data_IF_096201152043
#
_entry.id   IF_096201152043
#
_cell.length_a   1.000
_cell.length_b   1.000
_cell.length_c   1.000
_cell.angle_alpha   90.00
_cell.angle_beta   90.00
_cell.angle_gamma   90.00
#
_symmetry.space_group_name_H-M   'P 1'
#
loop_
_entity.id
_entity.type
_entity.pdbx_description
1 polymer ?
#
# COMPACT_ATOMS: atom_id res chain seq x y z
N UNK A 1 -4.47 0.68 1.70
CA UNK A 1 -2.98 0.14 1.79
C UNK A 1 -3.37 -1.52 2.40
N UNK A 2 -3.84 -1.95 3.40
CA UNK A 2 -3.98 -3.12 4.54
C UNK A 2 -5.38 -3.95 3.73
N UNK A 3 -6.32 -3.54 3.18
CA UNK A 3 -7.70 -3.84 2.35
C UNK A 3 -7.07 -4.61 0.73
N UNK A 4 -6.20 -3.22 0.42
CA UNK A 4 -5.62 -3.67 -1.14
C UNK A 4 -4.48 -4.92 -0.74
N UNK A 5 -3.55 -5.12 -0.33
CA UNK A 5 -2.83 -6.00 0.26
C UNK A 5 -3.03 -7.56 0.11
N UNK A 6 -3.65 -7.58 1.49
CA UNK A 6 -4.61 -8.70 2.38
C UNK A 6 -5.11 -9.79 0.99
N UNK A 7 -6.55 -8.42 -0.07
CA UNK A 7 -6.94 -9.14 -0.56
C UNK A 7 -5.76 -9.96 -2.09
N UNK A 8 -5.00 -9.13 -2.24
CA UNK A 8 -4.05 -9.32 -3.27
C UNK A 8 -3.17 -10.87 -3.14
N UNK A 9 -2.53 -10.76 -1.34
CA UNK A 9 -1.48 -11.85 -0.80
C UNK A 9 -2.51 -12.70 -0.76
N UNK A 10 -3.70 -12.97 -0.25
CA UNK A 10 -4.24 -14.54 0.24
C UNK A 10 -5.09 -14.87 -0.75
N UNK A 11 -6.00 -14.28 -1.68
CA UNK A 11 -6.90 -14.53 -2.39
C UNK A 11 -6.44 -14.61 -3.96
N UNK A 12 -5.30 -13.85 -4.46
CA UNK A 12 -5.02 -13.88 -5.79
C UNK A 12 -3.16 -14.45 -5.57
N UNK A 13 -2.43 -13.99 -4.86
CA UNK A 13 -1.37 -14.61 -4.96
C UNK A 13 -0.82 -15.70 -4.32
N UNK A 14 -2.05 -16.33 -3.17
CA UNK A 14 -1.28 -17.49 -2.28
C UNK A 14 -2.26 -18.86 -3.17
N UNK A 15 -2.78 -19.08 -3.55
CA UNK A 15 -3.49 -19.81 -4.55
C UNK A 15 -2.51 -20.07 -5.93
N UNK A 16 -1.92 -19.15 -6.27
CA UNK A 16 -0.72 -19.61 -7.53
C UNK A 16 0.37 -20.29 -6.71
N UNK A 17 0.61 -19.93 -5.78
CA UNK A 17 1.93 -19.98 -4.60
C UNK A 17 1.52 -21.55 -4.02
N UNK A 18 0.56 -21.74 -4.01
CA UNK A 18 0.02 -23.52 -3.65
C UNK A 18 -0.39 -24.11 -4.62
N UNK A 19 -0.49 -23.57 -6.00
CA UNK A 19 -0.79 -24.64 -7.25
C UNK A 19 -1.89 -24.88 -6.98
N UNK A 20 -2.88 -24.34 -6.21
CA UNK A 20 -4.05 -23.82 -6.66
C UNK A 20 -5.35 -23.00 -7.53
N UNK A 21 -6.20 -23.66 -7.45
CA UNK A 21 -7.29 -22.67 -9.40
C UNK A 21 -7.51 -21.55 -8.58
N UNK A 22 -7.84 -21.36 -7.49
CA UNK A 22 -8.33 -20.22 -6.56
C UNK A 22 -8.46 -20.34 -5.22
N UNK A 23 -9.13 -19.48 -4.31
CA UNK A 23 -9.00 -19.65 -2.85
C UNK A 23 -9.60 -20.30 -2.55
N UNK A 24 -10.50 -21.01 -2.97
CA UNK A 24 -12.04 -21.80 -2.60
C UNK A 24 -11.45 -23.22 -2.35
N UNK A 25 -10.49 -24.13 -2.98
CA UNK A 25 -10.17 -25.15 -2.42
C UNK A 25 -9.50 -24.88 -1.03
N UNK A 26 -8.64 -23.80 -0.99
CA UNK A 26 -7.89 -23.60 0.43
C UNK A 26 -8.44 -22.90 1.43
N UNK A 27 -9.84 -23.01 1.72
CA UNK A 27 -10.93 -23.02 2.69
C UNK A 27 -10.67 -24.51 3.25
N UNK A 28 -10.84 -25.39 2.35
CA UNK A 28 -10.49 -26.89 3.14
C UNK A 28 -8.89 -27.27 2.86
N UNK A 29 -8.07 -26.78 2.44
CA UNK A 29 -6.74 -27.28 3.10
C UNK A 29 -5.79 -26.21 4.22
N UNK A 30 -5.97 -25.04 3.41
CA UNK A 30 -5.54 -23.74 4.33
C UNK A 30 -6.77 -23.36 5.49
N UNK A 31 -7.43 -23.97 6.20
CA UNK A 31 -8.71 -22.89 6.84
C UNK A 31 -8.57 -21.92 7.10
N UNK A 32 -7.12 -22.09 8.58
CA UNK A 32 -6.68 -21.13 9.38
C UNK A 32 -5.96 -19.97 8.35
N UNK A 33 -5.56 -19.92 7.62
CA UNK A 33 -5.05 -19.29 6.59
C UNK A 33 -6.02 -18.26 5.85
N UNK A 34 -7.16 -18.69 5.71
CA UNK A 34 -8.04 -18.26 4.86
C UNK A 34 -8.94 -17.86 5.92
N UNK A 35 -9.17 -18.26 7.12
CA UNK A 35 -10.18 -17.48 8.67
C UNK A 35 -9.28 -16.32 8.62
N UNK A 36 -7.92 -16.04 8.83
CA UNK A 36 -7.13 -15.24 9.11
C UNK A 36 -6.95 -13.92 8.19
N UNK A 37 -6.75 -14.02 6.78
CA UNK A 37 -7.20 -13.55 5.69
C UNK A 37 -8.84 -13.07 5.92
N UNK A 38 -9.78 -13.50 5.54
CA UNK A 38 -10.92 -13.05 6.14
C UNK A 38 -10.85 -11.68 6.83
N UNK A 39 -10.68 -12.33 8.23
CA UNK A 39 -10.94 -11.05 9.11
C UNK A 39 -9.97 -9.88 9.39
N UNK A 40 -9.01 -10.30 8.27
CA UNK A 40 -7.72 -8.90 8.71
C UNK A 40 -8.71 -8.02 7.05
N UNK A 41 -9.25 -9.13 6.20
CA UNK A 41 -9.95 -8.09 5.12
C UNK A 41 -11.33 -6.81 5.60
N UNK A 42 -11.78 -7.80 6.69
CA UNK A 42 -12.71 -7.18 7.41
C UNK A 42 -12.50 -6.15 8.27
N UNK A 43 -11.79 -6.36 9.01
CA UNK A 43 -11.18 -5.22 9.75
C UNK A 43 -10.42 -4.25 9.05
N UNK A 44 -10.07 -3.93 8.10
CA UNK A 44 -9.53 -2.97 6.90
C UNK A 44 -10.60 -2.08 6.68
N UNK A 45 -11.45 -3.19 6.08
CA UNK A 45 -12.85 -2.68 5.75
C UNK A 45 -14.09 -1.75 6.67
N UNK A 46 -13.77 -2.52 7.89
CA UNK A 46 -14.52 -1.86 9.01
C UNK A 46 -13.92 -0.22 9.33
N UNK A 47 -12.97 -0.39 9.64
CA UNK A 47 -11.81 0.86 9.38
C UNK A 47 -11.77 2.38 8.34
N UNK A 48 -11.98 1.73 7.14
CA UNK A 48 -12.59 2.02 5.82
C UNK A 48 -14.25 2.80 6.41
N UNK A 49 -15.04 1.99 6.71
CA UNK A 49 -16.06 2.67 7.16
C UNK A 49 -16.27 3.39 8.19
N UNK A 50 -15.76 3.50 9.07
CA UNK A 50 -15.19 4.39 10.46
C UNK A 50 -14.75 5.79 10.17
N UNK A 51 -13.40 5.74 9.12
CA UNK A 51 -12.97 6.77 9.07
C UNK A 51 -13.68 7.66 7.72
N UNK A 52 -14.12 6.67 6.23
CA UNK A 52 -14.28 7.67 5.28
C UNK A 52 -16.23 7.05 4.96
N UNK A 53 -17.22 6.64 5.72
CA UNK A 53 -18.08 6.74 5.37
C UNK A 53 -18.51 4.81 4.63
N UNK A 54 -17.93 4.70 3.80
CA UNK A 54 -18.08 3.54 2.94
C UNK A 54 -16.22 2.91 3.31
N UNK A 55 -16.78 1.64 2.76
CA UNK A 55 -15.98 0.45 2.83
C UNK A 55 -15.01 0.48 1.56
N UNK A 56 -15.83 1.36 0.39
CA UNK A 56 -15.24 1.49 -1.00
C UNK A 56 -15.93 2.76 -1.44
N UNK A 57 -14.98 4.25 -2.00
CA UNK A 57 -15.54 4.93 -2.78
C UNK A 57 -16.21 5.72 -1.44
N UNK A 58 -14.82 6.21 -0.65
CA UNK A 58 -15.26 7.23 0.67
C UNK A 58 -16.02 8.21 0.31
N UNK A 59 -16.78 8.48 1.39
CA UNK A 59 -17.53 9.99 1.11
C UNK A 59 -17.50 11.23 1.82
N UNK A 60 -16.80 10.70 3.18
CA UNK A 60 -16.21 11.84 4.13
C UNK A 60 -15.54 12.83 3.59
N UNK A 61 -14.38 12.14 2.97
CA UNK A 61 -13.11 13.41 2.17
C UNK A 61 -13.70 14.24 1.80
N UNK A 62 -13.69 14.97 1.54
CA UNK A 62 -14.02 16.58 0.62
C UNK A 62 -12.75 17.54 0.68
N UNK A 63 -12.80 18.56 -0.42
CA UNK A 63 -11.53 19.31 -0.82
C UNK A 63 -11.59 20.51 0.49
N UNK A 64 -10.28 20.38 0.76
CA UNK A 64 -10.02 20.77 2.45
C UNK A 64 -10.43 20.13 3.83
N UNK A 65 -10.90 18.91 3.68
CA UNK A 65 -11.00 18.17 4.96
C UNK A 65 -12.23 17.24 5.16
N UNK A 66 -12.40 17.02 5.98
CA UNK A 66 -14.17 15.74 5.97
C UNK A 66 -15.56 16.26 6.57
N UNK A 67 -16.33 16.02 5.70
CA UNK A 67 -17.44 16.21 6.20
C UNK A 67 -18.18 15.66 7.71
N UNK A 68 -17.61 14.73 7.83
CA UNK A 68 -17.61 14.38 9.55
C UNK A 68 -16.59 13.49 9.47
N UNK A 69 -16.00 14.43 11.04
CA UNK A 69 -14.62 13.62 11.62
C UNK A 69 -15.05 12.38 12.43
N UNK A 70 -13.67 11.98 12.84
CA UNK A 70 -13.95 10.36 13.21
C UNK A 70 -14.10 10.71 14.68
N UNK A 71 -15.07 9.77 16.04
CA UNK A 71 -15.07 10.51 17.20
C UNK A 71 -14.07 9.70 18.36
N UNK A 72 -13.55 9.78 19.16
CA UNK A 72 -12.71 9.18 20.22
C UNK A 72 -12.77 7.72 20.03
N UNK A 73 -14.69 7.27 20.27
CA UNK A 73 -14.66 5.74 20.42
C UNK A 73 -14.35 5.26 19.20
N UNK A 74 -14.49 5.97 17.88
CA UNK A 74 -13.68 5.15 16.61
C UNK A 74 -12.38 5.16 16.61
N UNK A 75 -11.62 6.01 17.10
CA UNK A 75 -10.21 6.08 17.53
C UNK A 75 -9.57 4.74 18.20
N UNK A 76 -10.30 4.72 19.11
CA UNK A 76 -10.26 3.96 20.50
C UNK A 76 -10.03 2.46 19.83
N UNK A 77 -11.51 2.63 19.01
CA UNK A 77 -11.74 1.19 18.56
C UNK A 77 -10.65 0.50 17.44
N UNK A 78 -10.65 1.29 16.42
CA UNK A 78 -9.54 0.68 15.34
C UNK A 78 -8.18 0.80 16.48
N UNK A 79 -7.51 1.56 16.58
CA UNK A 79 -6.52 1.11 17.57
C UNK A 79 -6.87 0.00 18.42
N UNK A 80 -7.54 -0.74 19.59
CA UNK A 80 -7.23 -1.96 19.58
C UNK A 80 -7.41 -2.82 18.95
N UNK A 81 -8.05 -2.75 17.81
CA UNK A 81 -8.45 -3.66 16.91
C UNK A 81 -7.44 -4.29 16.03
N UNK A 82 -6.24 -2.76 15.91
CA UNK A 82 -4.92 -3.14 15.26
C UNK A 82 -4.14 -3.94 16.09
N UNK A 83 -3.93 -3.29 17.18
CA UNK A 83 -2.98 -3.96 18.39
C UNK A 83 -3.63 -5.82 18.96
N UNK A 84 -4.89 -5.98 18.67
CA UNK A 84 -5.62 -7.06 19.25
C UNK A 84 -5.41 -7.95 18.25
N UNK A 85 -5.51 -7.76 17.14
CA UNK A 85 -6.13 -8.68 15.83
C UNK A 85 -5.36 -8.34 14.96
N UNK A 86 -4.96 -6.88 13.84
CA UNK A 86 -4.36 -7.12 13.08
C UNK A 86 -2.52 -7.19 13.26
N UNK A 87 -1.92 -6.76 14.13
CA UNK A 87 -0.72 -7.39 14.70
C UNK A 87 -0.36 -8.50 14.93
N UNK A 88 -0.74 -9.09 15.38
CA UNK A 88 -0.86 -10.78 15.33
C UNK A 88 -1.10 -11.51 14.23
N UNK A 89 -2.41 -11.40 13.41
CA UNK A 89 -2.32 -12.28 12.19
C UNK A 89 -1.14 -11.28 11.43
N UNK A 90 -0.57 -10.25 11.15
CA UNK A 90 0.47 -9.47 10.38
C UNK A 90 1.87 -10.51 10.53
N UNK A 91 2.32 -10.70 12.25
CA UNK A 91 3.19 -11.33 12.17
C UNK A 91 3.01 -13.06 11.72
N UNK A 92 1.59 -13.65 11.91
CA UNK A 92 1.27 -14.80 11.38
C UNK A 92 1.60 -15.02 9.97
N UNK A 93 1.03 -13.96 9.30
CA UNK A 93 1.36 -13.56 7.72
C UNK A 93 2.73 -13.86 7.54
N UNK A 94 3.72 -13.42 8.12
CA UNK A 94 5.08 -12.70 8.12
C UNK A 94 5.64 -14.95 7.79
N UNK A 95 5.12 -15.09 8.90
CA UNK A 95 5.88 -16.65 9.06
C UNK A 95 5.38 -17.67 8.13
N UNK A 96 3.95 -17.27 7.74
CA UNK A 96 3.27 -18.28 6.49
C UNK A 96 4.41 -17.79 5.02
N UNK A 97 4.25 -16.38 4.45
CA UNK A 97 5.04 -15.86 3.62
C UNK A 97 6.29 -16.79 3.61
N UNK A 98 6.97 -16.52 4.71
CA UNK A 98 8.71 -16.81 4.78
C UNK A 98 8.73 -18.43 4.87
N UNK A 99 7.46 -19.40 5.14
CA UNK A 99 7.45 -20.84 4.70
C UNK A 99 7.40 -20.80 2.98
N UNK A 100 6.60 -20.07 2.99
CA UNK A 100 6.48 -20.25 1.29
C UNK A 100 7.63 -19.68 0.67
N UNK A 101 8.83 -18.83 1.11
CA UNK A 101 9.57 -18.39 0.29
C UNK A 101 10.09 -19.29 -1.12
N UNK A 102 10.64 -20.61 -0.51
CA UNK A 102 10.93 -21.18 -1.69
C UNK A 102 10.32 -21.75 -2.63
N UNK A 103 9.34 -21.25 -2.73
CA UNK A 103 7.89 -21.39 -3.72
C UNK A 103 7.79 -20.25 -4.96
N UNK A 104 8.67 -19.01 -4.43
CA UNK A 104 8.50 -17.86 -5.38
C UNK A 104 9.60 -18.37 -6.52
N UNK A 105 9.15 -18.24 -7.67
CA UNK A 105 10.15 -17.76 -9.22
C UNK A 105 11.28 -17.25 -9.10
N UNK A 106 12.43 -18.09 -9.10
CA UNK A 106 13.67 -17.13 -9.23
C UNK A 106 13.59 -16.69 -10.52
N UNK A 107 13.38 -15.59 -10.51
CA UNK A 107 13.75 -14.83 -11.95
C UNK A 107 14.22 -13.11 -11.16
N UNK A 108 14.98 -12.98 -12.38
CA UNK A 108 15.48 -11.18 -12.28
C UNK A 108 15.57 -10.90 -13.74
N UNK A 109 14.46 -9.33 -13.67
CA UNK A 109 15.07 -8.35 -14.99
C UNK A 109 15.23 -7.53 -14.23
N UNK A 110 15.87 -6.72 -14.77
CA UNK A 110 16.65 -5.18 -15.01
C UNK A 110 15.33 -4.32 -15.35
N UNK A 111 14.53 -3.50 -14.76
CA UNK A 111 13.85 -2.70 -14.95
C UNK A 111 14.14 -1.87 -13.59
N UNK A 112 13.49 -0.45 -13.97
CA UNK A 112 13.48 0.85 -13.55
C UNK A 112 11.99 0.27 -12.22
N UNK A 113 12.19 1.12 -11.54
CA UNK A 113 11.17 1.42 -9.88
C UNK A 113 10.68 2.49 -9.72
N UNK A 114 9.32 2.84 -10.28
CA UNK A 114 8.98 4.20 -9.48
C UNK A 114 7.66 4.18 -8.62
N UNK A 115 8.00 5.13 -7.60
CA UNK A 115 6.97 5.42 -6.52
C UNK A 115 7.20 6.67 -6.33
N UNK A 116 6.30 7.09 -5.39
CA UNK A 116 6.81 8.95 -4.26
C UNK A 116 7.82 8.53 -3.26
N UNK A 117 8.28 9.70 -3.02
CA UNK A 117 9.54 9.48 -1.97
C UNK A 117 9.31 10.85 -1.48
N UNK A 118 9.32 10.84 -0.12
CA UNK A 118 9.70 11.93 0.96
C UNK A 118 11.26 11.88 1.65
N UNK A 119 11.66 12.82 2.23
CA UNK A 119 12.75 13.15 3.44
C UNK A 119 12.18 12.23 4.40
N UNK A 120 10.82 12.36 5.34
CA UNK A 120 10.57 12.06 6.61
C UNK A 120 9.90 10.87 6.44
N UNK A 121 9.10 9.79 5.40
CA UNK A 121 8.38 9.11 5.55
C UNK A 121 8.44 7.81 4.29
N UNK A 122 7.57 7.16 4.78
CA UNK A 122 7.57 5.68 3.64
C UNK A 122 6.27 6.80 2.81
N UNK A 123 6.49 6.83 1.86
CA UNK A 123 5.55 7.65 0.73
C UNK A 123 4.42 7.19 0.85
N UNK A 124 3.11 7.68 0.86
CA UNK A 124 2.15 6.95 0.04
C UNK A 124 0.70 8.19 -0.60
N UNK A 125 0.96 9.42 0.38
CA UNK A 125 -0.54 10.05 -0.30
C UNK A 125 0.89 11.92 -0.72
N UNK A 126 2.02 11.82 -0.54
CA UNK A 126 2.55 13.14 -0.76
C UNK A 126 4.13 12.47 -1.63
N UNK A 127 5.08 13.36 -2.52
CA UNK A 127 6.45 13.24 -2.06
C UNK A 127 6.55 13.63 -3.39
N UNK A 128 7.75 13.72 -4.24
CA UNK A 128 8.45 13.64 -4.92
C UNK A 128 7.96 12.37 -5.71
N UNK A 129 8.20 12.26 -6.97
CA UNK A 129 7.95 10.66 -8.45
C UNK A 129 9.72 10.77 -8.14
N UNK A 130 10.00 9.00 -7.49
CA UNK A 130 11.37 8.88 -7.51
C UNK A 130 11.42 7.53 -8.53
N UNK A 131 12.86 7.67 -8.91
CA UNK A 131 13.07 6.46 -10.16
C UNK A 131 14.48 6.03 -9.87
N UNK A 132 14.45 4.47 -9.44
CA UNK A 132 15.54 4.06 -9.32
C UNK A 132 17.04 4.58 -10.19
N UNK A 133 16.31 4.86 -11.38
CA UNK A 133 17.64 5.25 -12.54
C UNK A 133 18.09 6.46 -12.74
N UNK A 134 16.79 7.42 -12.17
CA UNK A 134 16.74 8.61 -12.96
C UNK A 134 16.90 10.12 -11.43
N UNK A 135 16.48 9.47 -10.02
CA UNK A 135 16.51 10.10 -8.94
C UNK A 135 14.76 10.61 -9.07
N UNK A 136 15.21 12.07 -8.53
CA UNK A 136 13.71 12.36 -8.08
C UNK A 136 13.34 13.70 -9.19
N UNK A 137 12.22 13.69 -9.09
CA UNK A 137 11.35 14.41 -10.00
C UNK A 137 10.18 15.27 -10.04
N UNK A 138 10.01 16.73 -9.83
CA UNK A 138 8.86 16.93 -9.18
C UNK A 138 7.26 16.56 -9.77
N UNK A 139 6.17 16.79 -8.98
CA UNK A 139 4.83 16.32 -9.65
C UNK A 139 4.62 17.04 -10.29
N UNK A 140 5.24 18.23 -10.22
CA UNK A 140 4.36 19.10 -11.79
C UNK A 140 4.72 18.62 -13.10
N UNK A 141 6.03 17.88 -12.75
CA UNK A 141 6.60 17.72 -14.22
C UNK A 141 6.47 15.93 -14.49
N UNK A 142 5.27 15.93 -14.25
CA UNK A 142 5.03 14.36 -14.19
C UNK A 142 4.72 13.86 -15.18
N UNK A 143 4.24 14.29 -16.31
CA UNK A 143 4.36 14.44 -17.69
C UNK A 143 6.03 13.70 -18.44
N UNK A 144 6.84 13.97 -17.78
CA UNK A 144 8.38 13.48 -18.35
C UNK A 144 8.60 11.71 -17.42
N UNK A 145 7.88 11.57 -16.86
CA UNK A 145 7.67 10.28 -16.70
C UNK A 145 6.53 9.15 -17.19
N UNK A 146 5.58 10.14 -16.98
CA UNK A 146 4.11 9.14 -17.36
C UNK A 146 4.50 8.94 -18.43
N UNK A 147 5.25 8.78 -19.45
CA UNK A 147 5.21 8.87 -21.30
C UNK A 147 4.24 7.81 -22.06
N UNK A 148 3.46 8.13 -21.44
CA UNK A 148 1.88 6.81 -22.10
C UNK A 148 1.71 7.07 -23.54
N UNK A 149 1.77 5.73 -24.01
CA UNK A 149 1.46 5.53 -25.56
C UNK A 149 0.63 4.24 -26.14
N UNK A 150 0.12 4.80 -27.00
CA UNK A 150 -0.82 3.37 -27.22
C UNK A 150 -0.24 2.11 -28.21
N UNK A 151 -0.63 1.04 -27.99
CA UNK A 151 -0.37 -0.40 -28.90
C UNK A 151 -1.18 -0.76 -29.75
N UNK A 152 -1.27 -1.33 -30.71
CA UNK A 152 -1.95 -2.34 -31.08
C UNK A 152 -2.88 -3.03 -30.05
N UNK A 153 -2.07 -3.96 -29.82
CA UNK A 153 -2.56 -5.50 -28.79
C UNK A 153 -3.61 -5.13 -27.53
N UNK A 154 -3.55 -3.65 -27.59
CA UNK A 154 -4.16 -3.41 -25.80
C UNK A 154 -4.89 -2.13 -25.67
N UNK A 155 -6.15 -2.20 -25.13
CA UNK A 155 -6.65 -1.11 -25.00
C UNK A 155 -6.22 -0.38 -23.21
N UNK A 156 -4.96 -0.85 -23.31
CA UNK A 156 -4.60 0.28 -22.24
C UNK A 156 -3.70 0.96 -22.88
N UNK A 157 -3.31 2.36 -22.40
CA UNK A 157 -1.95 2.91 -23.24
C UNK A 157 -0.87 2.04 -22.38
N UNK A 158 0.39 2.10 -22.51
CA UNK A 158 1.30 1.49 -21.87
C UNK A 158 1.95 3.12 -21.47
N UNK A 159 3.44 2.71 -20.37
CA UNK A 159 4.10 3.82 -20.55
C UNK A 159 5.66 3.67 -20.12
N UNK A 160 6.37 3.90 -20.26
CA UNK A 160 7.73 4.18 -20.49
C UNK A 160 8.61 5.60 -19.61
N UNK A 161 9.83 5.11 -19.44
CA UNK A 161 10.66 6.18 -19.02
C UNK A 161 11.96 6.21 -19.18
N UNK A 162 12.85 6.15 -18.49
CA UNK A 162 14.30 6.05 -18.55
C UNK A 162 14.54 4.93 -19.27
N UNK A 163 13.92 3.47 -18.91
CA UNK A 163 13.60 2.39 -19.75
C UNK A 163 12.19 1.92 -20.29
N UNK A 164 12.47 0.87 -21.44
CA UNK A 164 10.94 0.56 -22.08
C UNK A 164 10.04 0.23 -21.28
N UNK A 165 10.25 -0.16 -20.03
CA UNK A 165 8.85 -0.30 -19.06
C UNK A 165 9.69 -0.01 -17.75
N UNK A 166 9.05 0.25 -16.67
CA UNK A 166 9.10 0.17 -15.41
C UNK A 166 7.89 -0.59 -14.39
N UNK A 167 8.09 -0.31 -13.50
CA UNK A 167 7.07 -0.90 -12.25
C UNK A 167 7.26 0.04 -11.08
N UNK A 168 6.18 -0.23 -10.37
CA UNK A 168 5.08 0.66 -10.05
C UNK A 168 4.89 -0.38 -8.87
N UNK A 169 4.01 0.48 -7.86
CA UNK A 169 3.33 -0.22 -6.65
C UNK A 169 4.15 -1.06 -5.49
N UNK A 170 3.76 -2.04 -4.83
CA UNK A 170 4.36 -1.95 -3.37
C UNK A 170 6.25 -2.19 -3.67
N UNK A 171 6.41 -3.21 -4.64
CA UNK A 171 8.05 -3.09 -5.10
C UNK A 171 8.21 -1.91 -5.30
N UNK A 172 8.05 -1.36 -6.06
CA UNK A 172 8.52 -0.06 -6.51
C UNK A 172 8.85 0.94 -5.59
N UNK A 173 7.93 1.32 -4.68
CA UNK A 173 8.05 1.93 -3.50
C UNK A 173 8.87 1.21 -2.13
N UNK A 174 9.05 0.07 -2.08
CA UNK A 174 9.89 -0.88 -1.41
C UNK A 174 11.42 -0.35 -1.78
N UNK A 175 11.62 -0.60 -2.97
CA UNK A 175 12.85 -0.20 -3.82
C UNK A 175 13.64 1.26 -3.14
N UNK A 176 12.61 2.71 -3.38
CA UNK A 176 12.39 3.81 -3.28
C UNK A 176 12.61 4.50 -1.76
N UNK A 177 12.00 3.57 -0.73
CA UNK A 177 11.73 4.00 0.44
C UNK A 177 11.92 2.93 1.61
N UNK A 178 12.91 2.08 1.42
CA UNK A 178 13.68 0.81 1.96
C UNK A 178 13.96 1.58 3.69
N UNK A 179 14.96 2.55 3.28
CA UNK A 179 15.46 3.55 4.44
C UNK A 179 14.44 4.12 5.64
N UNK A 180 13.00 4.40 4.88
CA UNK A 180 11.78 5.03 5.77
C UNK A 180 10.73 3.61 6.26
N UNK A 181 10.84 2.58 6.77
CA UNK A 181 10.34 1.71 6.74
C UNK A 181 10.28 1.80 8.41
N UNK A 182 9.21 1.69 8.78
CA UNK A 182 8.62 1.29 10.45
C UNK A 182 9.43 0.09 10.95
N UNK A 183 10.49 -0.12 12.50
CA UNK A 183 11.35 -0.76 12.61
C UNK A 183 10.77 -2.80 12.04
N UNK A 184 9.39 -2.76 12.76
CA UNK A 184 8.60 -4.48 12.31
C UNK A 184 8.51 -4.66 10.84
N UNK A 185 8.23 -3.61 10.26
CA UNK A 185 8.86 -4.04 8.82
C UNK A 185 9.76 -3.66 8.10
N UNK A 186 11.07 -3.36 9.04
CA UNK A 186 12.19 -3.76 8.35
C UNK A 186 12.44 -4.70 9.16
N UNK A 187 12.47 -5.60 9.58
CA UNK A 187 12.57 -6.32 10.47
C UNK A 187 11.77 -7.55 9.65
N UNK A 188 10.80 -7.83 8.97
CA UNK A 188 9.71 -8.40 8.06
C UNK A 188 10.43 -8.64 6.91
N UNK A 189 10.85 -7.25 6.23
CA UNK A 189 12.11 -7.66 5.37
C UNK A 189 13.42 -8.30 5.35
N UNK A 190 13.65 -8.25 6.39
CA UNK A 190 15.06 -9.31 6.49
C UNK A 190 14.39 -10.39 6.17
N UNK A 191 13.86 -10.82 7.46
CA UNK A 191 13.04 -11.91 7.09
C UNK A 191 12.55 -12.52 5.90
N UNK A 192 11.95 -11.53 5.13
CA UNK A 192 11.75 -12.30 3.86
C UNK A 192 13.47 -12.00 2.95
N UNK A 193 14.03 -11.87 2.89
CA UNK A 193 15.71 -11.97 2.31
C UNK A 193 15.34 -10.73 1.39
N UNK A 194 14.44 -9.36 1.73
CA UNK A 194 14.21 -8.72 0.60
C UNK A 194 15.07 -7.60 0.82
N UNK A 195 16.27 -7.12 0.02
CA UNK A 195 17.35 -5.93 0.24
C UNK A 195 17.05 -4.98 -1.23
N UNK A 196 17.06 -3.87 -1.09
CA UNK A 196 17.08 -2.70 -2.46
C UNK A 196 18.42 -3.00 -2.85
N UNK A 197 18.00 -3.32 -4.36
CA UNK A 197 16.74 -3.10 -5.04
C UNK A 197 16.23 -4.84 -5.43
N UNK A 198 15.35 -4.90 -5.03
CA UNK A 198 15.06 -6.11 -5.64
C UNK A 198 14.84 -6.22 -6.85
N UNK A 199 15.03 -7.22 -7.58
CA UNK A 199 14.53 -7.23 -9.06
C UNK A 199 13.65 -8.11 -9.42
N UNK A 200 13.32 -9.09 -8.25
CA UNK A 200 12.52 -10.07 -8.94
C UNK A 200 11.01 -9.42 -9.02
N UNK A 201 10.17 -9.53 -9.92
CA UNK A 201 8.80 -9.07 -10.06
C UNK A 201 7.92 -10.01 -9.15
N UNK A 202 8.01 -11.57 -8.95
CA UNK A 202 7.75 -12.04 -8.21
C UNK A 202 7.22 -11.84 -6.68
N UNK A 203 8.61 -10.67 -6.12
CA UNK A 203 8.01 -10.57 -4.79
C UNK A 203 8.01 -9.07 -4.27
N UNK A 204 7.09 -8.94 -5.42
CA UNK A 204 5.90 -7.56 -5.18
C UNK A 204 4.97 -8.35 -4.06
N UNK A 205 4.61 -9.60 -3.63
CA UNK A 205 3.78 -9.59 -2.61
C UNK A 205 4.52 -9.92 -1.55
N UNK A 206 6.14 -10.06 -1.65
CA UNK A 206 6.73 -10.41 -0.09
C UNK A 206 6.36 -9.10 0.25
N UNK A 207 7.04 -7.68 -0.88
CA UNK A 207 7.12 -6.06 -0.65
C UNK A 207 5.19 -5.52 0.00
N UNK A 208 4.29 -6.18 -0.54
CA UNK A 208 3.18 -5.86 0.16
C UNK A 208 3.30 -6.25 1.24
N UNK A 209 3.13 -7.31 1.91
CA UNK A 209 3.13 -7.91 3.29
C UNK A 209 4.13 -7.14 4.39
N UNK A 210 5.20 -6.48 3.62
CA UNK A 210 6.17 -5.56 4.31
C UNK A 210 5.38 -4.02 4.85
N UNK A 211 4.76 -3.73 3.67
CA UNK A 211 3.85 -2.39 3.17
C UNK A 211 2.50 -2.70 4.59
N UNK A 212 2.24 -3.94 4.57
CA UNK A 212 1.36 -3.88 5.57
C UNK A 212 1.31 -3.99 7.01
N UNK A 213 2.53 -4.46 7.24
CA UNK A 213 3.43 -4.42 8.59
C UNK A 213 3.45 -3.12 8.70
N UNK A 214 4.61 -2.26 8.07
CA UNK A 214 4.65 -1.05 8.12
C UNK A 214 3.09 -0.11 8.02
N UNK A 215 2.41 -0.14 7.59
CA UNK A 215 1.11 0.78 7.57
C UNK A 215 0.05 0.32 8.68
N UNK A 216 0.01 -0.74 9.49
CA UNK A 216 -0.17 -1.16 11.11
C UNK A 216 0.52 -0.30 12.05
N UNK A 217 2.08 -0.53 11.48
CA UNK A 217 3.05 0.25 12.83
C UNK A 217 2.33 1.77 12.18
N UNK A 218 2.26 2.48 11.77
CA UNK A 218 2.12 4.10 10.75
C UNK A 218 0.72 4.27 11.62
N UNK A 219 0.44 3.12 11.71
CA UNK A 219 -1.71 3.80 11.47
C UNK A 219 -1.49 3.68 13.71
N UNK A 220 -0.99 2.34 14.24
CA UNK A 220 -0.99 3.15 15.61
C UNK A 220 -0.03 4.22 15.90
N UNK A 221 0.78 4.56 15.64
CA UNK A 221 1.46 6.11 15.73
C UNK A 221 0.56 7.09 15.83
N UNK A 222 0.03 6.99 14.41
CA UNK A 222 -0.96 8.28 14.20
C UNK A 222 -2.51 8.29 14.90
N UNK A 223 -2.69 7.16 15.33
CA UNK A 223 -4.17 7.02 16.30
C UNK A 223 -3.37 7.46 17.29
N UNK A 224 -2.84 6.86 18.18
CA UNK A 224 -1.72 7.33 19.42
C UNK A 224 -1.58 9.41 20.00
N UNK A 225 -0.85 9.96 18.00
CA UNK A 225 -0.89 10.95 18.18
C UNK A 225 -2.42 12.10 18.08
N UNK A 226 -3.24 11.28 17.50
CA UNK A 226 -4.46 12.07 17.60
C UNK A 226 -5.41 11.64 18.63
N UNK A 227 -5.57 10.87 19.23
CA UNK A 227 -6.16 10.28 20.78
C UNK A 227 -4.98 11.24 21.57
N UNK A 228 -3.74 11.67 21.67
CA UNK A 228 -3.05 12.51 22.60
C UNK A 228 -3.56 13.69 22.41
N UNK A 229 -3.94 14.72 21.32
CA UNK A 229 -4.19 16.02 20.65
C UNK A 229 -5.27 16.41 20.20
N UNK A 230 -6.14 15.25 20.01
CA UNK A 230 -7.39 15.17 19.86
C UNK A 230 -7.26 15.70 18.52
N UNK A 231 -8.86 15.81 17.57
CA UNK A 231 -9.39 16.05 16.43
C UNK A 231 -9.78 17.21 16.19
N UNK A 232 -9.12 18.33 15.66
CA UNK A 232 -9.47 19.31 15.37
C UNK A 232 -10.98 19.53 14.13
N UNK A 233 -11.41 20.43 14.64
CA UNK A 233 -12.68 20.56 13.60
C UNK A 233 -12.77 21.42 12.87
N UNK A 234 -12.19 21.13 11.57
CA UNK A 234 -11.58 22.18 10.40
C UNK A 234 -13.03 22.32 9.28
N UNK A 235 -12.92 23.50 9.02
CA UNK A 235 -14.33 23.85 7.75
C UNK A 235 -13.68 23.55 6.74
N UNK A 236 -14.51 22.31 5.92
CA UNK A 236 -14.26 22.80 4.27
C UNK A 236 -13.55 24.04 3.36
N UNK A 237 -13.01 23.63 2.83
CA UNK A 237 -12.74 24.56 2.05
C UNK A 237 -13.84 25.02 1.01
N UNK A 238 -14.22 26.05 0.97
CA UNK A 238 -15.12 26.50 0.01
C UNK A 238 -14.44 27.53 -1.01
N UNK A 239 -14.24 26.79 -2.28
CA UNK A 239 -14.07 27.38 -3.54
C UNK A 239 -14.39 28.82 -3.74
N UNK A 240 -13.27 30.25 -3.43
CA UNK A 240 -14.02 31.25 -3.87
C UNK A 240 -14.03 31.18 -5.32
N UNK A 241 -13.67 32.76 -5.98
CA UNK A 241 -13.79 33.05 -7.53
C UNK A 241 -12.63 31.73 -8.24
N UNK A 242 -13.18 31.05 -9.07
CA UNK A 242 -12.60 30.15 -9.97
C UNK A 242 -11.26 31.29 -11.04
N UNK A 243 -10.43 30.58 -10.94
CA UNK A 243 -9.50 30.80 -11.60
C UNK A 243 -8.99 30.10 -12.38
N UNK A 244 -7.98 30.35 -13.75
CA UNK A 244 -7.56 29.39 -14.95
C UNK A 244 -6.26 29.23 -13.82
N UNK A 245 -5.99 28.58 -13.99
CA UNK A 245 -4.69 27.64 -13.20
C UNK A 245 -4.50 26.20 -13.63
N UNK A 246 -3.39 25.87 -13.25
CA UNK A 246 -2.64 24.40 -13.48
C UNK A 246 -2.53 23.81 -12.00
N UNK A 247 -2.53 22.50 -11.76
CA UNK A 247 -2.44 21.79 -10.46
C UNK A 247 -2.10 20.49 -10.72
N UNK A 248 -0.96 20.11 -9.66
CA UNK A 248 -0.90 18.36 -10.33
C UNK A 248 -0.35 17.93 -8.60
N UNK A 249 -0.56 16.72 -8.61
CA UNK A 249 -0.95 16.32 -7.12
C UNK A 249 -0.40 14.40 -7.56
N UNK A 250 0.29 14.22 -6.77
CA UNK A 250 0.49 12.49 -7.15
C UNK A 250 0.36 11.75 -5.57
N UNK A 251 -0.03 10.36 -5.57
CA UNK A 251 -0.73 9.86 -4.45
C UNK A 251 -0.55 8.34 -5.05
N UNK A 252 -0.27 6.89 -4.09
CA UNK A 252 0.15 5.90 -4.33
C UNK A 252 -1.27 4.82 -4.14
N UNK A 253 -1.35 4.73 -5.42
CA UNK A 253 -2.10 3.32 -5.30
C UNK A 253 -1.32 2.05 -4.70
N UNK A 254 -2.48 1.57 -4.04
CA UNK A 254 -2.33 0.14 -3.32
C UNK A 254 -1.55 -0.91 -4.27
N UNK A 255 -1.36 -1.27 -5.46
CA UNK A 255 -1.72 -2.42 -6.56
C UNK A 255 -1.38 -0.92 -7.78
#
# INVERSE_FOLDING_TARGET
TMQSHVLHIYFLAAPDLLGAPSVVPLATSHPDAVKMALRMKKLSNDICDRLGGRTIHPNRLVPGGFTKLPSDDDLKWIRDMLVNQMVPDAKASLALLASLAPKFPSFERGTEYIGLRTDSEYAFYDGAIASTDTGLTPVDDYLSVTNEYVVPHSTSKHCRHARTSYSVGALGRFNNNFDKLNPLARQAAGTLGLEPVVKNPFLNTAAQLVETIHVVEESLKLLDLLLTKGVAAEQPVVPGKLREGRGAEATEVPR
#
